data_IF_635211796888
#
_entry.id   IF_635211796888
#
_cell.length_a   1.000
_cell.length_b   1.000
_cell.length_c   1.000
_cell.angle_alpha   90.00
_cell.angle_beta   90.00
_cell.angle_gamma   90.00
#
_symmetry.space_group_name_H-M   'P 1'
#
loop_
_entity.id
_entity.type
_entity.pdbx_description
1 polymer ?
#
# COMPACT_ATOMS: atom_id res chain seq x y z
N UNK A 1 4.65 -20.39 5.20
CA UNK A 1 4.18 -19.01 5.17
C UNK A 1 3.95 -18.05 3.47
N UNK A 2 4.99 -17.53 3.09
CA UNK A 2 4.91 -17.06 2.28
C UNK A 2 4.06 -17.15 0.71
N UNK A 3 3.61 -18.48 0.43
CA UNK A 3 3.00 -19.76 -0.81
C UNK A 3 1.75 -18.83 0.08
N UNK A 4 0.62 -18.71 0.92
CA UNK A 4 -0.52 -18.53 1.34
C UNK A 4 -0.31 -16.98 1.14
N UNK A 5 0.38 -16.10 1.45
CA UNK A 5 -0.03 -14.35 1.10
C UNK A 5 0.70 -14.04 -0.22
N UNK A 6 1.30 -14.88 -0.83
CA UNK A 6 0.86 -14.28 -2.49
C UNK A 6 0.14 -14.93 -3.11
N UNK A 7 -1.10 -16.05 -2.55
CA UNK A 7 -2.07 -16.34 -3.15
C UNK A 7 -3.47 -15.58 -3.08
N UNK A 8 -3.30 -14.84 -2.05
CA UNK A 8 -4.33 -14.15 -1.24
C UNK A 8 -4.25 -12.54 -2.20
N UNK A 9 -4.97 -12.09 -3.05
CA UNK A 9 -4.96 -10.88 -3.56
C UNK A 9 -5.78 -9.59 -3.04
N UNK A 10 -5.97 -9.44 -2.25
CA UNK A 10 -6.60 -8.21 -1.47
C UNK A 10 -6.14 -6.68 -1.97
N UNK A 11 -7.19 -5.43 -1.93
CA UNK A 11 -6.58 -4.31 -2.19
C UNK A 11 -5.65 -3.77 -1.16
N UNK A 12 -5.15 -4.37 0.02
CA UNK A 12 -4.05 -4.17 0.15
C UNK A 12 -3.22 -5.12 0.95
N UNK A 13 -2.09 -5.46 1.01
CA UNK A 13 -0.74 -6.37 1.13
C UNK A 13 -0.07 -5.69 2.03
N UNK A 14 -0.33 -6.68 3.59
CA UNK A 14 1.04 -5.85 4.74
C UNK A 14 1.85 -7.47 4.61
N UNK A 15 3.32 -7.09 4.55
CA UNK A 15 4.47 -8.07 4.32
C UNK A 15 5.37 -8.04 4.74
N UNK A 16 5.37 -8.81 5.54
CA UNK A 16 6.35 -9.00 7.07
C UNK A 16 8.30 -8.69 6.44
N UNK A 17 9.06 -8.16 7.28
CA UNK A 17 10.39 -7.85 6.66
C UNK A 17 11.22 -9.52 6.26
N UNK A 18 11.85 -9.85 5.29
CA UNK A 18 12.40 -10.83 5.07
C UNK A 18 13.24 -11.46 6.06
N UNK A 19 13.53 -12.96 6.14
CA UNK A 19 14.51 -13.02 7.34
C UNK A 19 15.60 -12.49 6.71
N UNK A 20 16.56 -12.13 7.47
CA UNK A 20 18.26 -11.85 7.46
C UNK A 20 18.21 -10.72 6.68
N UNK A 21 17.48 -9.74 6.68
CA UNK A 21 17.12 -8.54 5.72
C UNK A 21 17.10 -7.31 6.92
N UNK A 22 17.62 -6.11 6.52
CA UNK A 22 17.36 -4.94 7.43
C UNK A 22 15.96 -3.83 6.60
N UNK A 23 15.47 -4.60 5.90
CA UNK A 23 13.82 -3.95 5.29
C UNK A 23 13.28 -4.52 6.24
N UNK A 24 12.15 -3.67 6.59
CA UNK A 24 11.08 -3.58 7.93
C UNK A 24 9.82 -3.95 6.91
N UNK A 25 8.55 -3.77 7.71
CA UNK A 25 7.56 -3.61 7.51
C UNK A 25 6.83 -3.24 6.07
N UNK A 26 6.48 -3.49 5.54
CA UNK A 26 6.16 -2.26 3.88
C UNK A 26 4.13 -2.78 3.75
N UNK A 27 3.42 -2.38 3.29
CA UNK A 27 2.68 -1.93 2.73
C UNK A 27 2.85 -2.14 1.63
N UNK A 28 1.54 -2.88 0.64
CA UNK A 28 1.13 -2.58 -0.81
C UNK A 28 0.34 -2.22 -1.37
N UNK A 29 0.25 -1.05 -2.01
CA UNK A 29 -0.92 -0.26 -1.93
C UNK A 29 -1.37 -0.98 -3.86
N UNK A 30 -3.23 -1.46 -4.03
CA UNK A 30 -3.03 -2.57 -5.12
C UNK A 30 -4.20 -2.17 -6.21
N UNK A 31 -5.24 -1.02 -5.23
CA UNK A 31 -6.46 -0.89 -6.12
C UNK A 31 -6.29 0.20 -6.91
N UNK A 32 -5.00 0.32 -7.50
CA UNK A 32 -4.72 1.45 -8.99
C UNK A 32 -4.76 0.67 -10.11
N UNK A 33 -5.67 0.89 -10.86
CA UNK A 33 -5.63 0.89 -12.45
C UNK A 33 -4.48 1.62 -12.94
N UNK A 34 -4.23 0.68 -14.17
CA UNK A 34 -2.75 1.09 -14.35
C UNK A 34 -3.57 2.21 -15.88
N UNK A 35 -2.88 3.80 -16.27
CA UNK A 35 -3.36 4.34 -16.68
C UNK A 35 -2.54 4.48 -17.75
N UNK A 36 -2.87 5.11 -19.52
CA UNK A 36 -2.92 4.74 -20.64
C UNK A 36 -1.36 5.76 -21.02
N UNK A 37 -1.10 6.59 -20.10
CA UNK A 37 0.27 7.28 -20.06
C UNK A 37 1.35 7.05 -19.10
N UNK A 38 2.38 6.96 -19.03
CA UNK A 38 3.54 7.16 -18.30
C UNK A 38 3.16 8.31 -17.00
N UNK A 39 3.21 9.43 -17.40
CA UNK A 39 2.79 10.52 -16.55
C UNK A 39 1.30 10.75 -15.54
N UNK A 40 0.17 10.10 -16.12
CA UNK A 40 -0.79 9.37 -15.21
C UNK A 40 -0.43 8.80 -14.37
N UNK A 41 0.60 7.74 -14.45
CA UNK A 41 0.61 6.92 -13.54
C UNK A 41 1.85 7.17 -12.49
N UNK A 42 2.87 7.99 -12.82
CA UNK A 42 3.74 8.70 -11.83
C UNK A 42 2.76 9.78 -10.98
N UNK A 43 1.78 10.49 -11.87
CA UNK A 43 0.89 11.23 -10.95
C UNK A 43 0.50 10.28 -10.09
N UNK A 44 -0.61 9.21 -9.85
CA UNK A 44 -1.07 8.25 -9.06
C UNK A 44 0.07 7.96 -8.28
N UNK A 45 1.39 7.34 -8.65
CA UNK A 45 1.90 7.27 -7.61
C UNK A 45 2.74 8.23 -6.75
N UNK A 46 3.09 9.31 -7.24
CA UNK A 46 3.43 10.56 -6.78
C UNK A 46 2.14 11.19 -5.15
N UNK A 47 0.83 10.69 -6.32
CA UNK A 47 -0.39 10.76 -5.41
C UNK A 47 0.04 9.88 -3.70
N UNK A 48 0.23 8.63 -4.01
CA UNK A 48 -0.12 7.72 -2.98
C UNK A 48 1.17 8.04 -1.96
N UNK A 49 2.13 8.28 -2.62
CA UNK A 49 3.64 8.48 -1.67
C UNK A 49 2.87 9.65 -0.93
N UNK A 50 2.36 11.04 -1.36
CA UNK A 50 2.71 12.16 -0.80
C UNK A 50 1.40 11.86 0.82
N UNK A 51 0.57 11.40 0.24
CA UNK A 51 -0.21 10.66 1.01
C UNK A 51 -0.06 10.04 2.10
N UNK A 52 0.43 8.96 2.19
CA UNK A 52 1.26 7.87 3.08
C UNK A 52 2.42 8.79 3.70
N UNK A 53 2.88 9.75 3.16
CA UNK A 53 3.50 10.84 4.08
C UNK A 53 2.69 11.65 5.13
N UNK A 54 1.47 12.25 4.66
CA UNK A 54 0.47 12.78 5.38
C UNK A 54 -0.01 12.47 6.46
N UNK A 55 -0.15 10.88 6.40
CA UNK A 55 -0.61 9.86 7.25
C UNK A 55 0.29 9.69 8.40
N UNK A 56 1.58 9.25 7.88
CA UNK A 56 2.54 10.05 9.06
C UNK A 56 3.15 10.76 9.79
N UNK A 57 3.46 11.62 9.26
CA UNK A 57 3.59 12.64 9.77
C UNK A 57 2.66 13.70 10.62
N UNK A 58 1.36 13.72 10.19
CA UNK A 58 0.28 14.07 10.96
C UNK A 58 -0.63 13.23 12.18
N UNK A 59 -0.06 11.78 12.20
CA UNK A 59 -0.67 10.60 12.84
C UNK A 59 -2.07 10.65 12.69
N UNK A 60 -2.88 10.68 11.65
CA UNK A 60 -4.12 10.79 10.37
C UNK A 60 -4.56 9.41 10.87
N UNK A 61 -5.59 9.70 11.79
CA UNK A 61 -6.65 8.16 12.00
C UNK A 61 -7.77 8.60 11.14
N UNK A 62 -8.12 7.31 10.31
CA UNK A 62 -8.97 7.17 9.13
C UNK A 62 -9.99 5.59 9.55
N UNK A 63 -9.88 5.28 10.53
CA UNK A 63 -10.75 3.78 10.86
C UNK A 63 -12.01 4.12 10.81
N UNK A 64 -12.75 3.64 9.70
CA UNK A 64 -14.67 3.60 9.83
C UNK A 64 -14.84 1.80 9.93
N UNK A 65 -15.63 1.38 10.16
CA UNK A 65 -16.43 0.23 10.08
C UNK A 65 -15.92 -0.47 8.30
N UNK A 66 -15.47 -2.01 9.30
CA UNK A 66 -15.29 -2.45 7.60
C UNK A 66 -16.63 -2.43 6.90
N UNK A 67 -17.38 -2.59 6.99
CA UNK A 67 -18.82 -2.49 6.56
C UNK A 67 -19.10 -1.63 6.02
N UNK A 68 -18.27 -0.43 5.65
CA UNK A 68 -18.41 1.45 4.82
C UNK A 68 -17.18 1.43 4.10
N UNK A 69 -16.42 0.42 4.21
CA UNK A 69 -15.29 0.69 3.40
C UNK A 69 -15.55 -0.17 1.80
#
# INVERSE_FOLDING_TARGET
>A
MNNIQSTNWQTMRFKPPPPNSTIGWRVEFRPCEVQLTDFENAAVVCFVVLLTRVILSYQLNFLIPISKV
#
